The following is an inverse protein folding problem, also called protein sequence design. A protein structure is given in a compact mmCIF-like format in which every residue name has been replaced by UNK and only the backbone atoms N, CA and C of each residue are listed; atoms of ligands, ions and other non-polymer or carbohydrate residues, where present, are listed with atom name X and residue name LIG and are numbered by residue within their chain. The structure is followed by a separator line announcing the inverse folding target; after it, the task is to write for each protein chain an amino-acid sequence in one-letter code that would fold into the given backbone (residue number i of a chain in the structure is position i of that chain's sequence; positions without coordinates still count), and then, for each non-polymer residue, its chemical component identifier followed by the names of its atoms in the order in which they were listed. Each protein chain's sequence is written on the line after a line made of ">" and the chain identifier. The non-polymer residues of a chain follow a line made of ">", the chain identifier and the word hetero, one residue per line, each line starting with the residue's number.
data_IF_342619050645
#
_entry.id   IF_342619050645
#
_cell.length_a   1.000
_cell.length_b   1.000
_cell.length_c   1.000
_cell.angle_alpha   90.00
_cell.angle_beta   90.00
_cell.angle_gamma   90.00
#
_symmetry.space_group_name_H-M   'P 1'
#
loop_
_entity.id
_entity.type
_entity.pdbx_description
1 polymer ?
#
# COMPACT_ATOMS: atom_id res chain seq x y z
N UNK A 1 4.62 -13.89 20.55
CA UNK A 1 5.28 -12.94 19.61
C UNK A 1 4.33 -13.57 18.25
N UNK A 2 4.47 -12.76 17.04
CA UNK A 2 3.87 -13.19 16.04
C UNK A 2 4.62 -13.75 14.88
N UNK A 3 4.64 -14.53 14.26
CA UNK A 3 5.36 -15.03 13.55
C UNK A 3 6.69 -13.98 12.85
N UNK A 4 5.33 -12.89 12.54
CA UNK A 4 6.35 -11.78 11.41
C UNK A 4 7.42 -11.31 12.76
N UNK A 5 6.79 -10.62 13.30
CA UNK A 5 7.38 -9.94 14.55
C UNK A 5 9.06 -10.50 15.23
N UNK A 6 9.06 -12.05 14.99
CA UNK A 6 9.96 -12.69 15.52
C UNK A 6 10.93 -12.44 14.40
N UNK A 7 10.74 -12.68 12.80
CA UNK A 7 11.31 -12.97 11.78
C UNK A 7 12.21 -11.68 11.42
N UNK A 8 11.19 -10.37 11.73
CA UNK A 8 12.23 -9.11 11.93
C UNK A 8 13.04 -8.76 12.75
N UNK A 9 13.03 -9.16 14.09
CA UNK A 9 13.80 -8.93 14.91
C UNK A 9 15.23 -10.01 15.07
N UNK A 10 14.93 -11.49 14.36
CA UNK A 10 16.00 -11.71 13.79
C UNK A 10 16.86 -11.25 12.56
N UNK A 11 15.83 -10.73 11.69
CA UNK A 11 16.70 -10.02 10.26
C UNK A 11 17.55 -8.64 10.65
N UNK A 12 17.34 -8.15 11.98
CA UNK A 12 17.40 -7.11 12.57
C UNK A 12 18.90 -7.06 13.18
N UNK A 13 18.84 -8.31 13.81
CA UNK A 13 20.18 -8.76 14.57
C UNK A 13 21.00 -9.41 13.86
N UNK A 14 20.60 -9.78 12.82
CA UNK A 14 21.86 -10.79 11.41
C UNK A 14 22.32 -9.40 10.66
N UNK A 15 21.12 -8.15 10.59
CA UNK A 15 21.68 -6.92 10.05
C UNK A 15 22.86 -6.31 10.97
N UNK A 16 22.29 -5.89 12.26
CA UNK A 16 23.70 -5.42 13.41
C UNK A 16 24.42 -6.33 12.93
N UNK A 17 24.67 -7.51 12.73
CA UNK A 17 25.99 -8.33 12.93
C UNK A 17 27.18 -8.51 11.65
N UNK A 18 26.23 -8.26 10.30
CA UNK A 18 26.58 -8.34 9.06
C UNK A 18 27.47 -6.90 8.46
N UNK A 19 26.74 -5.63 9.40
CA UNK A 19 26.95 -4.47 8.72
C UNK A 19 26.59 -3.63 10.54
N UNK A 20 27.74 -3.35 10.69
CA UNK A 20 27.81 -2.49 12.44
C UNK A 20 27.57 -1.12 12.20
N UNK A 21 27.95 -0.64 11.15
CA UNK A 21 27.41 0.60 10.50
C UNK A 21 25.87 0.79 10.34
N UNK A 22 25.13 -0.48 10.30
CA UNK A 22 23.35 -0.02 10.01
C UNK A 22 23.25 -0.97 11.26
N UNK A 23 23.70 -1.05 12.08
CA UNK A 23 23.67 -1.90 13.53
C UNK A 23 22.62 -0.79 14.39
N UNK A 24 23.18 0.31 14.49
CA UNK A 24 22.10 1.51 15.00
C UNK A 24 20.92 1.31 14.23
N UNK A 25 21.04 1.63 12.78
CA UNK A 25 19.96 2.07 12.28
C UNK A 25 18.84 0.85 12.73
N UNK A 26 19.15 -0.19 12.71
CA UNK A 26 18.41 -1.72 13.09
C UNK A 26 17.53 -1.67 14.34
N UNK A 27 18.61 -0.98 15.29
CA UNK A 27 18.19 -1.27 16.94
C UNK A 27 17.42 -0.37 17.01
N UNK A 28 17.44 1.48 16.71
CA UNK A 28 17.05 2.08 16.93
C UNK A 28 15.64 2.13 16.17
N UNK A 29 15.39 1.99 15.33
CA UNK A 29 13.84 1.72 14.32
C UNK A 29 13.25 0.10 14.82
N UNK A 30 13.96 -0.89 15.24
CA UNK A 30 13.47 -2.09 15.43
C UNK A 30 13.28 -2.71 16.80
N UNK A 31 14.49 -2.97 17.03
CA UNK A 31 14.88 -3.78 18.27
C UNK A 31 14.85 -2.79 19.62
N UNK A 32 14.55 -1.79 19.82
CA UNK A 32 14.78 -1.15 21.14
C UNK A 32 12.93 -1.40 21.24
N UNK A 33 11.68 -1.81 20.63
CA UNK A 33 10.90 -2.08 20.94
C UNK A 33 10.42 -3.08 21.18
N UNK A 34 8.88 -3.37 22.19
CA UNK A 34 8.92 -4.80 22.58
C UNK A 34 7.95 -5.40 21.48
N UNK A 35 7.10 -4.33 21.04
CA UNK A 35 5.83 -4.81 20.36
C UNK A 35 6.04 -4.57 18.32
N UNK A 36 5.57 -5.50 18.00
CA UNK A 36 5.61 -4.79 15.91
C UNK A 36 4.25 -3.83 15.95
N UNK A 37 3.66 -3.58 16.25
CA UNK A 37 2.70 -2.17 16.72
C UNK A 37 3.13 -0.87 17.07
N UNK A 38 4.24 -1.08 18.24
CA UNK A 38 5.07 -0.03 18.82
C UNK A 38 6.09 0.52 17.63
N UNK A 39 7.14 -0.47 17.19
CA UNK A 39 8.21 -0.38 15.93
C UNK A 39 6.85 0.14 14.83
N UNK A 40 5.74 0.03 14.21
CA UNK A 40 5.19 0.22 13.31
C UNK A 40 4.73 1.69 12.98
N UNK A 41 4.07 1.98 14.08
CA UNK A 41 3.97 3.54 14.50
C UNK A 41 5.40 4.08 14.65
N UNK A 42 6.17 4.29 15.31
CA UNK A 42 7.45 5.07 15.70
C UNK A 42 8.06 4.79 14.01
N UNK A 43 7.93 3.84 13.13
CA UNK A 43 8.66 3.73 11.72
C UNK A 43 8.03 4.65 11.10
N UNK A 44 6.67 4.52 10.66
CA UNK A 44 5.73 5.68 10.33
C UNK A 44 5.85 7.45 10.68
N UNK A 45 6.04 7.19 11.49
CA UNK A 45 5.81 8.98 12.64
C UNK A 45 7.48 9.39 11.93
N UNK A 46 8.74 8.72 12.08
CA UNK A 46 10.01 9.13 12.23
C UNK A 46 10.12 9.50 10.41
N UNK A 47 9.20 8.79 9.26
CA UNK A 47 9.48 9.32 8.17
C UNK A 47 7.96 10.57 7.60
N UNK A 48 6.93 10.81 8.73
CA UNK A 48 6.34 11.56 8.37
C UNK A 48 6.90 12.98 9.23
N UNK A 49 8.15 13.09 9.76
CA UNK A 49 8.00 13.93 10.82
C UNK A 49 8.50 15.00 10.05
N UNK A 50 9.02 14.62 9.18
CA UNK A 50 9.53 16.03 8.34
C UNK A 50 8.28 17.09 8.10
N UNK A 51 7.23 16.40 7.85
CA UNK A 51 5.74 16.67 7.30
C UNK A 51 5.08 17.33 8.68
N UNK A 52 5.13 17.10 9.52
CA UNK A 52 4.60 17.41 10.89
C UNK A 52 5.31 18.24 11.77
N UNK A 53 6.64 19.18 11.40
CA UNK A 53 7.66 19.67 12.04
C UNK A 53 8.17 19.18 13.35
N UNK A 54 7.63 20.25 14.76
CA UNK A 54 7.64 19.53 16.05
C UNK A 54 6.66 18.71 16.92
N UNK A 55 5.98 18.44 15.96
CA UNK A 55 4.47 17.77 16.90
C UNK A 55 5.37 16.27 16.72
N UNK A 56 5.28 15.89 18.10
CA UNK A 56 5.66 14.45 18.69
C UNK A 56 4.31 13.26 17.64
N UNK A 57 4.45 12.68 16.68
CA UNK A 57 3.53 11.43 15.72
C UNK A 57 3.58 10.34 16.71
N UNK A 58 5.01 9.85 16.94
CA UNK A 58 4.66 8.37 17.69
C UNK A 58 4.33 7.95 18.67
N UNK A 59 3.99 8.37 19.83
CA UNK A 59 2.72 8.32 20.72
C UNK A 59 1.46 8.49 20.14
N UNK A 60 0.91 9.17 19.40
CA UNK A 60 -0.25 9.59 18.70
C UNK A 60 -0.45 8.49 17.53
N UNK A 61 0.49 8.01 16.69
CA UNK A 61 0.60 6.98 16.36
C UNK A 61 0.03 5.51 16.91
N UNK A 62 0.91 5.41 18.16
CA UNK A 62 0.62 3.97 18.89
C UNK A 62 -0.37 4.17 19.77
N UNK A 63 -1.32 5.30 19.94
CA UNK A 63 -2.35 5.26 20.35
C UNK A 63 -3.52 5.18 19.62
N UNK A 64 -3.46 5.51 18.26
CA UNK A 64 -4.27 5.25 17.49
C UNK A 64 -4.36 4.02 16.87
N UNK A 65 -3.08 2.85 16.59
CA UNK A 65 -2.69 1.47 16.39
C UNK A 65 -3.41 0.94 17.51
N UNK A 66 -3.37 1.30 18.46
CA UNK A 66 -4.10 0.35 20.17
C UNK A 66 -5.30 0.59 19.81
N UNK A 67 -5.99 1.30 19.65
CA UNK A 67 -7.50 1.36 19.30
C UNK A 67 -7.94 0.86 17.77
N UNK A 68 -7.00 0.46 16.92
CA UNK A 68 -7.36 0.09 16.00
C UNK A 68 -6.33 -0.98 15.45
N UNK A 69 -6.63 -2.56 15.89
CA UNK A 69 -6.02 -3.26 15.92
C UNK A 69 -5.55 -4.04 14.07
N UNK A 70 -6.36 -3.31 13.53
CA UNK A 70 -6.81 -3.69 11.94
C UNK A 70 -5.80 -3.59 11.33
N UNK A 71 -4.82 -1.70 11.56
CA UNK A 71 -4.06 -1.22 11.50
C UNK A 71 -2.48 -2.14 11.22
N UNK A 72 -2.40 -2.87 12.70
CA UNK A 72 -1.05 -3.41 12.59
C UNK A 72 -1.22 -4.90 12.14
N UNK A 73 -2.62 -5.22 11.93
CA UNK A 73 -2.47 -7.02 11.31
C UNK A 73 -2.91 -6.94 9.67
N UNK A 74 -3.35 -5.57 9.14
CA UNK A 74 -2.94 -5.59 7.66
C UNK A 74 -1.94 -5.28 7.44
N UNK A 75 -0.61 -4.33 8.35
CA UNK A 75 0.54 -4.41 7.77
C UNK A 75 1.46 -5.00 7.85
N UNK A 76 1.48 -6.02 9.04
CA UNK A 76 1.28 -7.66 8.60
C UNK A 76 1.51 -8.50 7.37
N UNK A 77 0.36 -8.36 7.22
CA UNK A 77 -0.55 -9.24 5.61
C UNK A 77 0.40 -8.61 4.57
N UNK A 78 0.47 -7.15 4.69
CA UNK A 78 1.20 -6.36 3.47
C UNK A 78 2.31 -6.44 3.40
N UNK A 79 3.11 -6.37 4.41
CA UNK A 79 4.89 -6.83 4.28
C UNK A 79 5.25 -8.56 3.85
N UNK A 80 4.36 -9.19 4.61
CA UNK A 80 4.48 -10.79 4.29
C UNK A 80 4.04 -10.73 2.45
N UNK A 81 3.36 -10.13 1.83
CA UNK A 81 2.88 -10.36 0.86
C UNK A 81 3.63 -9.86 -0.25
N UNK A 82 4.01 -8.66 0.04
CA UNK A 82 5.00 -7.93 -0.70
C UNK A 82 6.05 -8.80 -0.86
N UNK A 83 7.35 -9.25 0.22
CA UNK A 83 8.17 -10.42 -0.20
C UNK A 83 8.35 -11.34 -0.70
N UNK A 84 7.17 -11.99 -0.49
CA UNK A 84 6.39 -13.22 -1.23
C UNK A 84 6.17 -13.10 -3.20
N UNK A 85 5.76 -11.96 -3.51
CA UNK A 85 5.26 -11.54 -4.45
C UNK A 85 6.57 -10.58 -5.35
N UNK A 86 7.53 -9.65 -5.02
CA UNK A 86 8.78 -9.06 -5.23
C UNK A 86 10.22 -9.73 -4.56
N UNK A 87 10.31 -10.15 -6.28
CA UNK A 87 12.05 -10.50 -6.36
C UNK A 87 13.05 -9.20 -5.49
N UNK A 88 12.58 -8.41 -5.86
CA UNK A 88 13.57 -6.92 -5.31
C UNK A 88 13.35 -6.62 -4.16
N UNK A 89 12.45 -7.91 -3.17
CA UNK A 89 12.68 -7.44 -1.69
C UNK A 89 13.44 -8.35 -1.36
N UNK A 90 14.47 -8.24 -0.82
CA UNK A 90 15.51 -9.07 -0.24
C UNK A 90 15.17 -9.89 0.77
N UNK A 91 14.07 -9.23 2.30
CA UNK A 91 13.82 -10.12 2.97
C UNK A 91 12.25 -8.74 4.11
N UNK A 92 11.69 -9.42 4.90
CA UNK A 92 10.87 -8.67 5.45
C UNK A 92 11.46 -7.54 6.20
N UNK A 93 12.32 -7.33 6.72
CA UNK A 93 12.70 -6.09 7.21
C UNK A 93 13.23 -4.98 6.31
N UNK A 94 13.75 -5.42 4.99
CA UNK A 94 13.75 -4.02 3.98
C UNK A 94 12.31 -3.87 3.74
N UNK A 95 11.22 -4.81 3.13
CA UNK A 95 10.27 -4.49 3.39
C UNK A 95 9.04 -3.46 4.73
N UNK A 96 9.57 -3.73 5.50
CA UNK A 96 9.50 -3.15 7.04
C UNK A 96 10.02 -1.63 7.20
N UNK A 97 10.75 -1.53 6.88
CA UNK A 97 11.46 -0.29 6.66
C UNK A 97 11.66 0.79 5.76
N UNK A 98 11.92 0.02 4.52
CA UNK A 98 12.16 1.21 3.42
C UNK A 98 11.17 1.23 2.20
N UNK A 99 10.28 -0.03 1.99
CA UNK A 99 9.31 -0.22 0.78
C UNK A 99 7.86 0.98 1.00
N UNK A 100 8.39 2.73 0.49
CA UNK A 100 7.29 3.08 0.56
C UNK A 100 6.09 2.92 0.28
N UNK A 101 6.04 2.17 -0.84
CA UNK A 101 4.39 1.60 -1.34
C UNK A 101 3.56 0.87 0.13
N UNK A 102 4.67 0.45 1.03
CA UNK A 102 3.82 -0.61 2.16
C UNK A 102 3.60 0.95 2.88
N UNK A 103 4.77 1.37 3.29
CA UNK A 103 4.52 2.34 4.27
C UNK A 103 3.92 3.44 3.72
N UNK A 104 3.27 3.90 2.86
CA UNK A 104 2.23 4.73 2.26
C UNK A 104 0.71 3.99 2.41
N UNK A 105 0.69 3.07 2.61
CA UNK A 105 -0.65 1.56 2.43
C UNK A 105 -0.81 2.27 4.69
N UNK A 106 0.00 2.09 4.80
CA UNK A 106 -0.37 1.23 6.67
C UNK A 106 -0.34 3.36 6.93
N UNK A 107 0.13 4.17 6.37
CA UNK A 107 0.05 5.70 7.05
C UNK A 107 -1.71 6.31 6.49
N UNK A 108 -2.27 5.13 5.28
CA UNK A 108 -3.47 5.55 4.73
C UNK A 108 -4.26 4.74 5.52
N UNK A 109 -3.84 3.22 6.17
CA UNK A 109 -4.91 2.72 7.44
C UNK A 109 -5.01 3.56 8.86
N UNK A 110 -4.00 4.92 9.34
CA UNK A 110 -4.10 5.20 10.16
C UNK A 110 -4.76 6.30 10.01
N UNK A 111 -4.99 7.36 8.74
CA UNK A 111 -5.59 8.36 8.20
C UNK A 111 -6.99 7.47 8.56
N UNK A 112 -7.58 6.42 7.75
CA UNK A 112 -8.26 5.56 7.68
C UNK A 112 -9.18 5.63 8.72
N UNK A 113 -8.26 4.81 9.94
CA UNK A 113 -9.05 4.91 11.01
C UNK A 113 -9.42 6.05 11.76
N UNK A 114 -9.06 7.37 11.76
CA UNK A 114 -9.07 8.58 12.34
C UNK A 114 -10.63 8.98 11.48
N UNK A 115 -10.50 8.83 10.37
CA UNK A 115 -11.82 8.76 9.79
C UNK A 115 -12.95 8.61 10.20
N UNK A 116 -12.85 7.04 10.04
CA UNK A 116 -13.96 6.37 10.52
C UNK A 116 -14.26 6.72 12.22
N UNK A 117 -13.49 7.03 13.09
CA UNK A 117 -14.06 7.96 14.39
C UNK A 117 -14.30 9.43 14.09
N UNK A 118 -14.46 9.96 12.79
CA UNK A 118 -15.02 11.24 13.12
C UNK A 118 -14.30 11.86 12.71
N UNK A 119 -12.74 12.27 12.99
CA UNK A 119 -11.79 13.30 13.23
C UNK A 119 -10.91 13.23 11.69
N UNK A 120 -12.05 14.02 10.34
CA UNK A 120 -11.70 14.27 9.26
C UNK A 120 -10.23 15.00 9.21
N UNK A 121 -10.43 16.06 9.94
CA UNK A 121 -9.05 16.96 9.86
C UNK A 121 -7.71 16.17 9.53
N UNK A 122 -7.76 15.21 11.25
CA UNK A 122 -6.49 14.46 11.48
C UNK A 122 -6.22 13.95 10.03
N UNK A 123 -7.45 12.94 9.64
CA UNK A 123 -7.39 12.24 8.60
C UNK A 123 -6.68 12.61 7.34
N UNK A 124 -7.30 13.63 7.03
CA UNK A 124 -6.77 14.32 6.08
C UNK A 124 -5.23 15.23 5.61
N UNK A 125 -4.61 15.60 6.92
CA UNK A 125 -3.81 16.17 7.35
C UNK A 125 -2.80 14.93 7.19
N UNK A 126 -2.59 13.86 7.57
CA UNK A 126 -1.90 12.44 7.87
C UNK A 126 -1.72 11.97 6.26
N UNK A 127 -3.08 12.10 5.43
CA UNK A 127 -2.89 11.82 4.01
C UNK A 127 -2.00 12.80 3.76
N UNK A 128 -1.98 14.54 3.75
CA UNK A 128 -1.56 14.90 3.00
C UNK A 128 0.58 15.03 3.24
N UNK A 129 0.29 14.68 4.62
CA UNK A 129 2.08 14.32 5.03
C UNK A 129 2.83 13.12 4.21
N UNK A 130 1.64 11.69 4.28
CA UNK A 130 1.87 10.46 3.49
C UNK A 130 2.18 10.94 2.17
N UNK A 131 1.42 12.00 1.52
CA UNK A 131 1.39 11.52 0.25
C UNK A 131 2.96 12.97 -0.34
N UNK A 132 3.12 13.60 0.47
CA UNK A 132 4.26 15.02 0.33
C UNK A 132 5.73 13.93 1.01
N UNK A 133 5.70 12.91 1.57
CA UNK A 133 6.62 11.81 2.03
C UNK A 133 7.10 10.62 1.20
N UNK A 134 5.99 10.28 0.21
CA UNK A 134 6.04 9.02 -0.33
C UNK A 134 5.41 8.76 -1.68
N UNK A 135 4.82 10.54 -2.06
CA UNK A 135 4.14 10.62 -3.52
C UNK A 135 3.15 9.71 -3.81
N UNK A 136 2.37 8.90 -2.97
CA UNK A 136 1.44 8.53 -2.65
C UNK A 136 0.61 9.29 -2.34
N UNK A 137 -0.59 9.27 -2.75
CA UNK A 137 -2.19 10.13 -2.39
C UNK A 137 -3.10 9.08 -2.28
N UNK A 138 -3.39 8.72 -0.86
CA UNK A 138 -4.70 7.80 -0.84
C UNK A 138 -6.04 8.59 0.01
N UNK A 139 -6.86 9.25 0.08
CA UNK A 139 -7.97 9.65 0.30
C UNK A 139 -8.56 8.48 1.19
N UNK A 140 -8.49 9.11 2.95
CA UNK A 140 -8.92 8.49 4.07
C UNK A 140 -10.00 7.66 3.82
N UNK A 141 -11.13 8.03 3.36
CA UNK A 141 -12.43 7.44 2.84
C UNK A 141 -12.58 6.41 2.00
N UNK A 142 -11.32 6.36 1.19
CA UNK A 142 -11.55 5.12 0.51
C UNK A 142 -11.12 3.26 1.55
N UNK A 143 -11.62 2.89 0.86
CA UNK A 143 -11.70 1.44 1.23
C UNK A 143 -10.48 0.00 0.60
N UNK A 144 -9.87 0.06 1.74
CA UNK A 144 -8.37 -0.93 1.14
C UNK A 144 -8.50 -1.99 1.58
N UNK A 145 -8.44 -3.26 1.44
CA UNK A 145 -7.81 -4.33 1.60
C UNK A 145 -6.68 -5.04 2.09
N UNK A 146 -6.61 -5.68 2.16
CA UNK A 146 -5.09 -6.81 2.91
C UNK A 146 -4.04 -7.17 2.20
N UNK A 147 -2.83 -7.77 2.38
CA UNK A 147 -1.87 -8.42 1.40
C UNK A 147 -1.77 -7.41 0.09
N UNK A 148 -1.36 -6.49 0.10
CA UNK A 148 -1.69 -5.13 -0.99
C UNK A 148 -0.24 -5.04 -1.51
N UNK A 149 0.22 -5.06 -2.62
CA UNK A 149 1.20 -4.52 -3.42
C UNK A 149 1.35 -3.24 -4.31
N UNK A 150 2.42 -2.52 -3.18
CA UNK A 150 2.31 -1.22 -4.52
C UNK A 150 4.15 -1.10 -4.46
N UNK A 151 3.88 -1.11 -5.89
CA UNK A 151 5.52 -1.40 -6.82
C UNK A 151 6.13 -0.17 -6.59
N UNK A 152 6.96 0.47 -6.51
CA UNK A 152 7.42 1.96 -6.34
C UNK A 152 6.27 2.81 -5.92
N UNK A 153 4.76 2.74 -6.24
CA UNK A 153 3.71 3.87 -6.14
C UNK A 153 4.11 5.22 -6.57
N UNK A 154 4.44 6.00 -7.05
CA UNK A 154 5.13 7.67 -7.58
C UNK A 154 3.96 7.47 -8.30
N UNK A 155 3.36 8.73 -7.88
CA UNK A 155 2.55 9.54 -8.77
C UNK A 155 0.93 8.53 -8.79
N UNK A 156 0.73 7.23 -7.63
CA UNK A 156 -0.44 6.77 -7.31
C UNK A 156 -1.47 7.49 -6.54
N UNK A 157 -2.85 7.73 -7.17
CA UNK A 157 -3.67 8.35 -6.65
C UNK A 157 -4.63 7.68 -6.25
N UNK A 158 -5.46 7.58 -5.12
CA UNK A 158 -6.95 6.80 -4.87
C UNK A 158 -7.53 7.64 -4.29
N UNK A 159 -8.51 7.72 -4.78
CA UNK A 159 -9.66 9.11 -4.36
C UNK A 159 -11.02 8.41 -3.35
N UNK A 160 -11.82 9.22 -2.84
CA UNK A 160 -12.27 9.41 -1.60
C UNK A 160 -13.37 7.71 -1.66
N UNK A 161 -14.19 7.23 -2.80
CA UNK A 161 -15.30 6.58 -3.12
C UNK A 161 -14.52 5.14 -3.37
N UNK A 162 -13.21 4.91 -3.72
CA UNK A 162 -12.27 3.72 -4.47
C UNK A 162 -12.50 3.17 -3.05
N UNK A 163 -13.01 1.76 -4.40
CA UNK A 163 -12.66 0.28 -3.54
C UNK A 163 -11.68 -0.52 -3.68
N UNK A 164 -10.44 -0.86 -3.22
CA UNK A 164 -9.66 -1.91 -3.47
C UNK A 164 -9.92 -3.24 -2.90
N UNK A 165 -9.88 -4.48 -3.45
CA UNK A 165 -9.95 -5.32 -2.24
C UNK A 165 -8.82 -6.02 -2.15
N UNK A 166 -8.58 -7.50 -1.22
CA UNK A 166 -7.04 -8.07 -0.87
C UNK A 166 -6.21 -8.21 -2.27
N UNK A 167 -5.42 -8.44 -2.14
CA UNK A 167 -3.83 -9.19 -2.86
C UNK A 167 -4.14 -8.47 -4.29
N UNK A 168 -4.51 -6.73 -4.65
CA UNK A 168 -4.53 -6.70 -5.19
C UNK A 168 -2.76 -5.81 -5.64
N UNK A 169 -2.44 -5.60 -6.84
CA UNK A 169 -1.23 -5.04 -7.24
C UNK A 169 -1.52 -3.61 -7.59
N UNK A 170 -0.24 -2.86 -7.43
CA UNK A 170 -0.96 -1.46 -8.45
C UNK A 170 0.46 -1.11 -8.53
N UNK A 171 0.44 -0.16 -9.90
CA UNK A 171 1.83 0.32 -10.13
C UNK A 171 2.26 1.73 -9.98
N UNK A 172 2.99 2.32 -9.86
CA UNK A 172 3.49 3.89 -10.16
C UNK A 172 2.60 4.18 -10.97
N UNK A 173 2.09 5.52 -11.09
CA UNK A 173 1.52 6.55 -11.93
C UNK A 173 -0.13 5.67 -12.10
N UNK A 174 -0.77 5.08 -11.34
CA UNK A 174 -1.87 4.59 -11.69
C UNK A 174 -2.83 5.78 -11.01
N UNK A 175 -4.01 6.17 -11.26
CA UNK A 175 -4.86 6.98 -10.69
C UNK A 175 -6.41 6.29 -10.40
N UNK A 176 -6.67 6.01 -9.50
CA UNK A 176 -8.20 5.48 -9.25
C UNK A 176 -9.30 6.83 -9.11
N UNK A 177 -9.68 7.85 -10.20
CA UNK A 177 -9.83 9.12 -9.51
C UNK A 177 -11.37 9.25 -10.09
N UNK A 178 -11.57 10.06 -10.35
CA UNK A 178 -13.18 10.67 -10.68
C UNK A 178 -13.03 11.10 -11.61
N UNK A 179 -13.90 11.28 -13.20
CA UNK A 179 -14.62 12.48 -13.71
C UNK A 179 -15.34 13.39 -12.76
N UNK A 180 -14.65 14.89 -13.06
CA UNK A 180 -15.05 15.71 -11.86
C UNK A 180 -16.55 16.22 -12.16
N UNK A 181 -17.23 15.58 -13.03
CA UNK A 181 -19.38 15.44 -13.26
C UNK A 181 -20.02 14.47 -12.35
N UNK A 182 -19.37 13.98 -11.83
CA UNK A 182 -20.37 13.37 -10.40
C UNK A 182 -20.42 13.20 -8.95
N UNK A 183 -21.59 13.85 -8.50
CA UNK A 183 -21.67 13.35 -7.32
C UNK A 183 -21.99 12.18 -6.81
N UNK A 184 -21.39 11.50 -5.60
CA UNK A 184 -22.07 10.28 -4.83
C UNK A 184 -20.30 9.45 -5.35
N UNK A 185 -20.48 7.83 -5.26
CA UNK A 185 -20.13 6.81 -5.64
C UNK A 185 -19.46 7.18 -7.04
N UNK A 186 -18.18 7.29 -7.13
CA UNK A 186 -17.31 8.27 -8.72
C UNK A 186 -16.10 7.40 -8.72
N UNK A 187 -15.71 6.51 -8.15
CA UNK A 187 -14.46 5.81 -7.94
C UNK A 187 -14.30 4.51 -8.36
N UNK A 188 -13.25 4.13 -8.68
CA UNK A 188 -13.51 2.16 -9.18
C UNK A 188 -13.14 1.53 -7.93
N UNK A 189 -13.60 0.47 -8.83
CA UNK A 189 -14.04 -0.76 -7.56
C UNK A 189 -12.78 -1.72 -7.80
N UNK A 190 -12.06 -2.26 -7.43
CA UNK A 190 -10.82 -3.03 -7.95
C UNK A 190 -10.62 -4.53 -6.87
N UNK A 191 -10.88 -5.38 -7.69
CA UNK A 191 -11.52 -6.78 -7.33
C UNK A 191 -9.67 -7.43 -7.09
N UNK A 192 -10.27 -8.47 -5.95
CA UNK A 192 -9.37 -9.18 -5.42
C UNK A 192 -8.47 -10.00 -5.93
N UNK A 193 -7.15 -9.83 -5.98
CA UNK A 193 -6.20 -10.29 -7.06
C UNK A 193 -5.88 -9.42 -8.67
N UNK A 194 -6.66 -7.97 -8.51
CA UNK A 194 -6.00 -7.56 -9.58
C UNK A 194 -4.90 -7.00 -9.64
N UNK A 195 -4.45 -6.60 -10.87
CA UNK A 195 -2.95 -6.28 -11.44
C UNK A 195 -3.74 -4.95 -12.26
N UNK A 196 -2.86 -3.84 -11.67
CA UNK A 196 -3.21 -2.48 -12.49
C UNK A 196 -1.80 -1.73 -12.85
N UNK A 197 -1.54 -1.38 -13.93
CA UNK A 197 -0.54 -1.14 -14.53
C UNK A 197 -0.66 0.52 -15.10
N UNK A 198 0.49 1.20 -15.16
CA UNK A 198 0.01 2.81 -16.10
C UNK A 198 0.09 2.27 -17.11
N UNK A 199 -0.90 2.79 -18.14
CA UNK A 199 -1.13 3.28 -19.38
C UNK A 199 0.03 3.80 -19.93
N UNK A 200 0.56 2.80 -21.22
CA UNK A 200 1.48 3.58 -21.86
C UNK A 200 0.80 3.81 -22.89
N UNK A 201 0.86 5.28 -23.48
CA UNK A 201 0.54 5.79 -24.73
C UNK A 201 1.82 5.42 -25.39
N UNK A 202 1.50 4.46 -25.90
CA UNK A 202 2.39 4.29 -27.67
C UNK A 202 1.67 4.43 -28.82
N UNK A 203 2.14 6.00 -29.20
CA UNK A 203 1.77 5.94 -30.48
C UNK A 203 2.19 5.48 -31.65
N UNK A 204 1.86 4.55 -32.30
CA UNK A 204 2.40 3.53 -32.81
C UNK A 204 1.80 2.60 -33.70
N UNK A 205 0.72 1.75 -34.88
CA UNK A 205 0.51 0.75 -34.91
C UNK A 205 0.25 -0.15 -34.47
N UNK A 206 0.77 -0.26 -33.22
CA UNK A 206 0.46 -1.70 -32.34
C UNK A 206 -0.08 -0.92 -31.18
N UNK A 207 -1.59 -1.42 -31.08
CA UNK A 207 -2.27 -1.09 -29.89
C UNK A 207 -2.11 -2.11 -28.82
N UNK A 208 -0.68 -1.71 -28.10
CA UNK A 208 -0.90 -2.60 -26.70
C UNK A 208 -1.84 -1.91 -25.92
N UNK A 209 -3.08 -3.35 -25.48
CA UNK A 209 -4.27 -2.58 -24.64
C UNK A 209 -3.17 -2.49 -23.34
N UNK A 210 -3.23 -1.64 -22.86
CA UNK A 210 -3.27 -1.17 -21.54
C UNK A 210 -4.52 -1.83 -20.87
N UNK A 211 -4.10 -2.89 -20.24
CA UNK A 211 -4.76 -3.59 -20.03
C UNK A 211 -5.44 -3.41 -18.29
N UNK A 212 -6.72 -2.54 -17.90
CA UNK A 212 -6.70 -2.56 -16.92
C UNK A 212 -7.82 -4.05 -16.49
N UNK A 213 -7.30 -4.55 -15.85
CA UNK A 213 -7.98 -5.55 -15.04
C UNK A 213 -9.17 -5.33 -14.25
N UNK A 214 -10.38 -4.40 -14.20
CA UNK A 214 -11.32 -3.45 -13.51
C UNK A 214 -12.62 -4.40 -13.35
N UNK A 215 -12.62 -5.56 -12.69
CA UNK A 215 -14.15 -6.35 -12.49
C UNK A 215 -14.67 -4.87 -11.68
N UNK A 216 -16.13 -4.15 -11.81
CA UNK A 216 -16.81 -3.68 -11.63
C UNK A 216 -17.87 -2.41 -12.50
N UNK A 217 -19.03 -2.86 -12.73
CA UNK A 217 -19.67 -1.92 -13.40
C UNK A 217 -19.06 -0.54 -14.00
N UNK A 218 -18.99 -0.32 -15.25
CA UNK A 218 -19.50 1.42 -15.63
C UNK A 218 -19.67 0.52 -17.38
N UNK A 219 -21.45 1.35 -18.22
CA UNK A 219 -21.24 0.55 -18.97
C UNK A 219 -20.62 0.64 -20.17
N UNK A 220 -20.04 -0.95 -20.32
CA UNK A 220 -20.10 -1.34 -22.05
C UNK A 220 -19.46 -2.42 -22.09
N UNK A 221 -20.12 -3.45 -22.15
CA UNK A 221 -19.34 -5.17 -22.15
C UNK A 221 -18.28 -5.36 -22.84
N UNK A 222 -17.23 -5.22 -22.12
CA UNK A 222 -16.05 -6.31 -22.32
C UNK A 222 -15.85 -7.15 -21.34
N UNK A 223 -16.57 -8.67 -21.58
CA UNK A 223 -16.05 -9.72 -20.67
C UNK A 223 -14.37 -10.44 -20.53
N UNK A 224 -14.15 -9.83 -19.08
CA UNK A 224 -13.01 -10.63 -19.40
C UNK A 224 -12.78 -11.74 -18.94
N UNK A 225 -12.40 -12.59 -19.77
CA UNK A 225 -11.67 -14.36 -19.12
C UNK A 225 -10.57 -14.17 -18.15
N UNK A 226 -10.80 -15.51 -17.96
CA UNK A 226 -10.14 -16.31 -16.64
C UNK A 226 -8.16 -16.44 -17.23
N UNK A 227 -7.43 -16.12 -16.22
CA UNK A 227 -6.05 -16.48 -16.82
C UNK A 227 -5.38 -17.92 -15.83
N UNK A 228 -5.09 -18.71 -16.89
CA UNK A 228 -4.70 -19.76 -16.43
C UNK A 228 -3.46 -20.26 -16.83
N UNK A 229 -2.05 -18.95 -16.54
CA UNK A 229 -0.82 -19.43 -16.21
C UNK A 229 -0.16 -20.05 -17.46
N UNK A 230 -0.42 -20.62 -18.76
CA UNK A 230 0.84 -21.27 -19.55
C UNK A 230 -0.31 -21.12 -20.83
N UNK A 231 0.24 -19.79 -21.82
CA UNK A 231 0.16 -19.72 -23.26
C UNK A 231 -1.28 -19.80 -24.09
N UNK A 232 -0.94 -18.65 -24.77
CA UNK A 232 -2.52 -18.20 -25.36
C UNK A 232 -2.55 -19.06 -26.79
N UNK A 233 -3.34 -20.07 -27.10
CA UNK A 233 -3.27 -20.42 -28.56
C UNK A 233 -4.87 -19.76 -29.04
N UNK A 234 -4.77 -19.23 -30.11
CA UNK A 234 -5.55 -18.87 -31.31
C UNK A 234 -6.71 -19.78 -31.83
N UNK A 235 -7.59 -20.41 -30.77
CA UNK A 235 -8.62 -20.99 -31.32
C UNK A 235 -9.91 -20.11 -32.10
N UNK A 236 -10.18 -20.09 -33.26
CA UNK A 236 -10.98 -19.17 -34.06
C UNK A 236 -12.05 -20.41 -34.02
N UNK A 237 -13.31 -19.78 -33.26
CA UNK A 237 -14.69 -20.69 -33.51
C UNK A 237 -15.56 -20.00 -34.76
N UNK A 238 -15.62 -20.36 -35.32
CA UNK A 238 -17.09 -20.08 -36.30
C UNK A 238 -17.96 -20.77 -36.13
N UNK A 239 -19.34 -20.14 -36.77
CA UNK A 239 -20.64 -20.82 -36.25
C UNK A 239 -20.89 -22.30 -36.75
#
# INVERSE_FOLDING_TARGET
>A
MSPLWQRLRDQARQLTERNPVLGDYATSHLLVYSTFEDALAANLARQMQAQASNVALEDWFKAIIKASPSVAQSAAADINHLETVNPACPDHLTAFLTFRGIQAVQAYRIAHALWAEGDEQSAVLVQNWAANTWSIDIHPAARLGKSLFVDHGIGLVIGETAVVEDQVSLWHGVTLGSTLNEAGDRHPKIRRGALILRRSNRSGKHRSRSQCHCGGQLGRTQSCGRWNGRRWHTGKGGG
#
